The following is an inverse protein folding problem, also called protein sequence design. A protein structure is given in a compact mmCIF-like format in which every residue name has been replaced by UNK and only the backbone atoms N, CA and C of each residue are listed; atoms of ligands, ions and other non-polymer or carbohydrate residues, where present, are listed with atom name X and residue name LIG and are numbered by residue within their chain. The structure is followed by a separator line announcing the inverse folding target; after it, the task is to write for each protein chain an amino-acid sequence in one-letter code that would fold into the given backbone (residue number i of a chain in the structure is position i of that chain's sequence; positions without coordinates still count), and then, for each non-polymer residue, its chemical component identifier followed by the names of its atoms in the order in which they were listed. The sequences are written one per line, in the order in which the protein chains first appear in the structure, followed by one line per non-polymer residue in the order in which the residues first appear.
data_IF_255395707901
#
_entry.id   IF_255395707901
#
_cell.length_a   1.000
_cell.length_b   1.000
_cell.length_c   1.000
_cell.angle_alpha   90.00
_cell.angle_beta   90.00
_cell.angle_gamma   90.00
#
_symmetry.space_group_name_H-M   'P 1'
#
loop_
_entity.id
_entity.type
_entity.pdbx_description
1 polymer ?
#
# COMPACT_ATOMS: atom_id res chain seq x y z
N UNK A 1 -65.36 -55.57 -7.84
CA UNK A 1 -65.12 -55.53 -9.27
C UNK A 1 -63.37 -55.04 -9.75
N UNK A 2 -62.54 -55.75 -10.56
CA UNK A 2 -61.23 -54.93 -10.72
C UNK A 2 -61.91 -53.63 -11.72
N UNK A 3 -61.36 -52.43 -11.18
CA UNK A 3 -61.00 -51.22 -12.23
C UNK A 3 -60.20 -51.57 -13.18
N UNK A 4 -61.12 -52.21 -14.34
CA UNK A 4 -60.26 -51.77 -15.69
C UNK A 4 -60.53 -50.44 -16.03
N UNK A 5 -59.04 -50.19 -16.22
CA UNK A 5 -58.88 -48.43 -17.68
C UNK A 5 -59.06 -48.71 -18.54
N UNK A 6 -59.92 -48.00 -19.16
CA UNK A 6 -60.29 -47.50 -20.19
C UNK A 6 -59.17 -46.94 -21.26
N UNK A 7 -59.17 -47.73 -22.45
CA UNK A 7 -58.08 -47.18 -23.48
C UNK A 7 -57.97 -46.06 -23.36
N UNK A 8 -59.06 -45.01 -23.22
CA UNK A 8 -59.12 -42.88 -23.17
C UNK A 8 -58.41 -43.21 -21.85
N UNK A 9 -58.32 -43.82 -20.99
CA UNK A 9 -57.60 -43.50 -19.38
C UNK A 9 -56.01 -43.93 -19.46
N UNK A 10 -55.77 -44.73 -20.25
CA UNK A 10 -54.30 -44.97 -20.48
C UNK A 10 -53.59 -44.08 -21.87
N UNK A 11 -54.46 -43.37 -22.36
CA UNK A 11 -53.89 -42.29 -23.42
C UNK A 11 -54.08 -40.95 -23.00
N UNK A 12 -54.86 -40.68 -21.94
CA UNK A 12 -54.46 -39.35 -20.86
C UNK A 12 -53.58 -39.48 -20.17
N UNK A 13 -53.24 -40.84 -19.26
CA UNK A 13 -52.11 -40.95 -18.61
C UNK A 13 -50.85 -40.60 -19.47
N UNK A 14 -50.71 -41.64 -20.81
CA UNK A 14 -49.55 -41.29 -21.28
C UNK A 14 -49.15 -40.13 -22.01
N UNK A 15 -50.29 -38.83 -22.30
CA UNK A 15 -50.25 -37.49 -22.51
C UNK A 15 -49.92 -36.91 -21.27
N UNK A 16 -50.39 -36.67 -20.18
CA UNK A 16 -50.14 -36.28 -18.80
C UNK A 16 -48.41 -36.31 -18.53
N UNK A 17 -48.26 -37.79 -18.73
CA UNK A 17 -46.61 -37.88 -18.21
C UNK A 17 -45.68 -37.06 -19.72
N UNK A 18 -45.99 -37.55 -21.20
CA UNK A 18 -44.81 -36.97 -22.15
C UNK A 18 -45.29 -35.13 -21.65
N UNK A 19 -46.14 -34.86 -21.07
CA UNK A 19 -46.24 -33.00 -21.01
C UNK A 19 -44.98 -33.36 -19.42
N UNK A 20 -45.43 -33.61 -18.78
CA UNK A 20 -44.52 -33.98 -17.16
C UNK A 20 -43.13 -33.74 -17.92
N UNK A 21 -42.89 -35.01 -18.34
CA UNK A 21 -41.10 -34.77 -19.00
C UNK A 21 -40.82 -34.00 -19.86
N UNK A 22 -41.64 -33.16 -20.50
CA UNK A 22 -41.14 -32.25 -21.34
C UNK A 22 -41.23 -31.00 -20.41
N UNK A 23 -42.18 -30.71 -19.57
CA UNK A 23 -42.29 -29.86 -18.85
C UNK A 23 -40.32 -29.90 -17.44
N UNK A 24 -40.61 -31.09 -17.15
CA UNK A 24 -39.34 -31.25 -16.12
C UNK A 24 -37.76 -30.96 -17.56
N UNK A 25 -37.60 -31.88 -18.46
CA UNK A 25 -36.68 -31.70 -19.10
C UNK A 25 -36.25 -29.99 -19.72
N UNK A 26 -37.37 -29.33 -19.83
CA UNK A 26 -37.63 -27.78 -19.84
C UNK A 26 -36.88 -27.03 -18.96
N UNK A 27 -37.57 -27.56 -17.89
CA UNK A 27 -36.80 -26.74 -16.36
C UNK A 27 -35.56 -27.09 -15.72
N UNK A 28 -34.88 -28.33 -16.33
CA UNK A 28 -33.69 -28.84 -15.84
C UNK A 28 -32.30 -27.64 -16.69
N UNK A 29 -32.94 -27.91 -18.08
CA UNK A 29 -32.27 -26.82 -19.09
C UNK A 29 -31.97 -25.32 -19.02
N UNK A 30 -33.36 -24.93 -18.45
CA UNK A 30 -33.31 -23.40 -18.15
C UNK A 30 -32.40 -23.56 -16.73
N UNK A 31 -32.77 -24.30 -15.68
CA UNK A 31 -32.08 -24.20 -13.99
C UNK A 31 -30.80 -24.14 -15.06
N UNK A 32 -30.07 -24.90 -15.32
CA UNK A 32 -28.35 -25.08 -16.17
C UNK A 32 -28.30 -23.83 -16.96
N UNK A 33 -28.78 -23.61 -18.09
CA UNK A 33 -28.36 -21.97 -18.71
C UNK A 33 -28.40 -20.71 -17.77
N UNK A 34 -29.09 -20.89 -16.18
CA UNK A 34 -29.21 -20.02 -15.47
C UNK A 34 -28.21 -19.49 -15.26
N UNK A 35 -28.04 -20.92 -14.05
CA UNK A 35 -26.83 -21.35 -13.15
C UNK A 35 -25.24 -21.04 -14.03
N UNK A 36 -25.63 -21.25 -15.06
CA UNK A 36 -23.88 -21.12 -16.16
C UNK A 36 -23.86 -19.81 -15.93
N UNK A 37 -24.94 -19.20 -16.45
CA UNK A 37 -24.66 -17.35 -16.49
C UNK A 37 -24.05 -16.81 -15.47
N UNK A 38 -25.03 -17.49 -13.72
CA UNK A 38 -24.76 -16.87 -12.56
C UNK A 38 -23.61 -17.28 -12.66
N UNK A 39 -22.92 -18.31 -12.84
CA UNK A 39 -21.67 -18.58 -12.47
C UNK A 39 -20.80 -17.87 -13.11
N UNK A 40 -20.60 -17.62 -14.24
CA UNK A 40 -19.59 -16.55 -14.99
C UNK A 40 -19.80 -14.97 -15.01
N UNK A 41 -21.33 -14.68 -14.31
CA UNK A 41 -21.23 -13.17 -13.40
C UNK A 41 -20.68 -13.13 -12.40
N UNK A 42 -20.45 -13.72 -11.82
CA UNK A 42 -20.62 -13.48 -10.60
C UNK A 42 -18.92 -14.38 -9.65
N UNK A 43 -18.59 -15.91 -9.88
CA UNK A 43 -18.14 -16.29 -9.44
C UNK A 43 -16.56 -15.81 -10.39
N UNK A 44 -16.12 -15.76 -11.30
CA UNK A 44 -15.57 -15.37 -12.24
C UNK A 44 -14.48 -14.16 -11.74
N UNK A 45 -15.66 -12.78 -11.56
CA UNK A 45 -14.68 -11.75 -11.35
C UNK A 45 -14.42 -11.98 -9.88
N UNK A 46 -14.87 -12.53 -8.85
CA UNK A 46 -14.70 -12.78 -7.16
C UNK A 46 -13.26 -13.44 -7.39
N UNK A 47 -13.08 -14.67 -8.05
CA UNK A 47 -11.63 -15.40 -8.06
C UNK A 47 -10.51 -14.73 -8.56
N UNK A 48 -10.55 -13.72 -9.33
CA UNK A 48 -9.51 -12.72 -9.62
C UNK A 48 -9.33 -11.75 -8.62
N UNK A 49 -10.31 -11.15 -8.17
CA UNK A 49 -10.30 -10.27 -7.19
C UNK A 49 -9.29 -10.60 -5.84
N UNK A 50 -9.47 -12.31 -5.58
CA UNK A 50 -8.97 -12.97 -4.68
C UNK A 50 -7.39 -13.63 -5.26
N UNK A 51 -7.28 -13.29 -6.49
CA UNK A 51 -5.76 -13.75 -7.13
C UNK A 51 -5.15 -12.56 -6.82
N UNK A 52 -5.84 -11.17 -7.43
CA UNK A 52 -4.78 -10.55 -7.49
C UNK A 52 -4.15 -9.90 -5.96
N UNK A 53 -5.50 -10.09 -5.06
CA UNK A 53 -5.45 -9.23 -3.69
C UNK A 53 -4.36 -10.77 -2.79
N UNK A 54 -4.22 -11.98 -3.66
CA UNK A 54 -3.08 -13.02 -3.22
C UNK A 54 -1.62 -11.95 -3.47
N UNK A 55 -1.68 -11.96 -4.61
CA UNK A 55 -0.45 -11.30 -5.43
C UNK A 55 0.04 -10.22 -5.12
N UNK A 56 -0.74 -9.23 -4.33
CA UNK A 56 -0.65 -7.88 -3.49
C UNK A 56 -0.13 -8.30 -2.37
N UNK A 57 -0.54 -9.39 -1.70
CA UNK A 57 -0.03 -9.39 -0.34
C UNK A 57 1.57 -10.17 -0.45
N UNK A 58 1.83 -10.92 -1.38
CA UNK A 58 2.97 -11.31 -1.96
C UNK A 58 4.49 -10.27 -2.22
N UNK A 59 3.62 -9.08 -2.23
CA UNK A 59 4.27 -7.85 -2.54
C UNK A 59 4.33 -7.38 -4.14
N UNK A 60 3.44 -8.27 -5.29
CA UNK A 60 3.69 -7.55 -6.46
C UNK A 60 2.19 -6.87 -6.55
N UNK A 61 2.65 -5.75 -6.35
CA UNK A 61 1.72 -4.33 -6.44
C UNK A 61 1.78 -3.93 -7.64
N UNK A 62 2.06 -4.11 -8.93
CA UNK A 62 1.66 -4.09 -10.01
C UNK A 62 0.96 -4.55 -10.74
N UNK A 63 0.17 -5.63 -9.98
CA UNK A 63 -0.63 -6.52 -10.86
C UNK A 63 -2.32 -5.66 -10.51
N UNK A 64 -2.95 -5.55 -11.16
CA UNK A 64 -4.52 -4.87 -11.60
C UNK A 64 -4.91 -5.55 -12.26
N UNK A 65 -6.74 -5.26 -11.71
CA UNK A 65 -7.57 -6.04 -12.41
C UNK A 65 -8.39 -5.35 -13.24
N UNK A 66 -8.13 -5.31 -14.86
CA UNK A 66 -8.21 -4.65 -15.82
C UNK A 66 -9.47 -4.69 -16.80
N UNK A 67 -10.22 -6.06 -16.24
CA UNK A 67 -11.50 -6.58 -16.85
C UNK A 67 -12.69 -5.92 -16.56
N UNK A 68 -13.55 -5.56 -17.57
CA UNK A 68 -14.89 -5.10 -17.07
C UNK A 68 -15.87 -6.31 -16.29
N UNK A 69 -16.16 -5.69 -15.06
CA UNK A 69 -16.97 -5.90 -13.96
C UNK A 69 -18.28 -6.44 -14.07
N UNK A 70 -18.83 -7.09 -14.50
CA UNK A 70 -20.64 -7.53 -14.52
C UNK A 70 -21.52 -6.90 -13.60
N UNK A 71 -21.66 -6.58 -12.59
CA UNK A 71 -21.96 -5.76 -11.38
C UNK A 71 -21.55 -4.29 -10.98
N UNK A 72 -22.73 -3.89 -10.50
CA UNK A 72 -21.81 -2.26 -9.96
C UNK A 72 -20.91 -2.80 -8.48
N UNK A 73 -20.99 -3.68 -7.70
CA UNK A 73 -20.88 -4.40 -7.04
C UNK A 73 -19.32 -4.64 -7.26
N UNK A 74 -19.44 -5.81 -7.88
CA UNK A 74 -18.29 -6.26 -8.68
C UNK A 74 -16.92 -5.34 -9.15
N UNK A 75 -17.52 -4.29 -9.55
CA UNK A 75 -16.94 -3.02 -10.40
C UNK A 75 -16.42 -2.23 -8.90
N UNK A 76 -16.95 -1.56 -8.16
CA UNK A 76 -16.79 -1.32 -6.56
C UNK A 76 -15.50 -1.71 -5.97
N UNK A 77 -15.90 -3.20 -6.10
CA UNK A 77 -14.30 -4.08 -5.25
C UNK A 77 -13.03 -3.92 -6.45
N UNK A 78 -13.08 -4.60 -7.46
CA UNK A 78 -11.94 -4.02 -8.13
C UNK A 78 -11.71 -2.69 -8.27
N UNK A 79 -12.59 -1.69 -8.30
CA UNK A 79 -11.52 -0.04 -7.74
C UNK A 79 -10.97 -0.24 -6.74
N UNK A 80 -11.41 -0.86 -5.44
CA UNK A 80 -11.23 -0.60 -3.91
C UNK A 80 -9.56 -2.03 -4.12
N UNK A 81 -9.82 -2.27 -5.12
CA UNK A 81 -8.11 -3.41 -4.78
C UNK A 81 -7.10 -2.65 -5.43
N UNK A 82 -7.83 -2.07 -6.76
CA UNK A 82 -6.87 -1.64 -7.57
C UNK A 82 -5.99 -0.20 -7.06
N UNK A 83 -6.69 0.71 -5.99
CA UNK A 83 -6.52 1.86 -5.43
C UNK A 83 -5.85 1.44 -4.70
N UNK A 84 -6.03 -0.14 -3.73
CA UNK A 84 -5.26 -0.60 -2.60
C UNK A 84 -3.60 -1.04 -3.40
N UNK A 85 -3.78 -1.43 -4.20
CA UNK A 85 -2.59 -2.13 -5.06
C UNK A 85 -1.39 -0.61 -5.14
N UNK A 86 -2.10 0.09 -5.70
CA UNK A 86 -1.46 2.14 -6.11
C UNK A 86 -1.66 2.34 -5.14
N UNK A 87 -1.98 2.52 -3.79
CA UNK A 87 -1.31 3.07 -2.49
C UNK A 87 -0.10 2.12 -1.93
N UNK A 88 -0.22 0.93 -2.05
CA UNK A 88 0.49 0.31 -1.35
C UNK A 88 2.16 0.24 -2.53
N UNK A 89 2.03 0.22 -3.85
CA UNK A 89 2.98 0.15 -4.68
C UNK A 89 3.74 1.59 -4.16
N UNK A 90 2.82 2.64 -4.45
CA UNK A 90 3.98 4.22 -4.12
C UNK A 90 4.61 4.04 -2.76
N UNK A 91 3.81 3.22 -1.80
CA UNK A 91 4.62 3.07 -0.25
C UNK A 91 5.89 2.68 -0.47
N UNK A 92 5.56 1.14 -1.42
CA UNK A 92 7.20 0.01 -1.34
C UNK A 92 8.11 1.34 -2.03
N UNK A 93 7.96 2.24 -3.48
CA UNK A 93 8.68 2.99 -3.84
C UNK A 93 9.42 3.94 -3.01
N UNK A 94 8.58 4.72 -2.11
CA UNK A 94 8.89 5.95 -1.12
C UNK A 94 10.00 5.24 -0.42
N UNK A 95 9.36 3.95 0.21
CA UNK A 95 10.48 3.06 1.47
C UNK A 95 11.46 2.52 0.52
N UNK A 96 11.50 2.59 -0.68
CA UNK A 96 12.78 2.26 -1.02
C UNK A 96 14.01 3.34 -1.22
N UNK A 97 13.39 4.60 -1.79
CA UNK A 97 13.60 5.84 -2.06
C UNK A 97 14.58 6.10 -0.96
N UNK A 98 13.53 6.42 0.37
CA UNK A 98 14.32 6.77 1.61
C UNK A 98 15.30 6.10 1.67
N UNK A 99 15.35 4.39 2.00
CA UNK A 99 16.40 4.00 2.21
C UNK A 99 17.80 4.04 1.52
N UNK A 100 17.35 3.83 -0.26
CA UNK A 100 18.59 4.69 -0.62
C UNK A 100 18.91 6.06 -0.25
N UNK A 101 18.20 6.90 -0.19
CA UNK A 101 19.31 8.10 -0.04
C UNK A 101 19.70 8.15 1.36
N UNK A 102 19.19 7.98 2.49
CA UNK A 102 19.69 7.74 3.23
C UNK A 102 21.32 6.78 4.03
N UNK A 103 21.20 5.21 3.00
CA UNK A 103 22.18 4.46 2.86
C UNK A 103 23.19 5.65 1.68
N UNK A 104 23.02 6.53 1.11
CA UNK A 104 24.11 7.14 0.26
C UNK A 104 24.34 8.62 1.20
N UNK A 105 23.58 9.13 2.06
CA UNK A 105 23.96 10.35 2.64
C UNK A 105 24.71 9.96 3.91
N UNK A 106 24.82 8.90 4.20
CA UNK A 106 25.23 7.97 5.42
C UNK A 106 26.55 7.73 5.04
N UNK A 107 26.87 7.31 3.45
CA UNK A 107 28.33 6.68 3.12
C UNK A 107 29.06 7.65 3.24
N UNK A 108 29.06 8.93 2.11
CA UNK A 108 29.34 10.00 1.98
C UNK A 108 29.96 10.39 3.44
N UNK A 109 29.56 10.95 4.66
CA UNK A 109 30.59 11.22 5.55
C UNK A 109 31.58 10.40 6.27
N UNK A 110 30.74 8.96 6.15
CA UNK A 110 31.90 7.59 6.99
C UNK A 110 33.48 7.58 6.12
N UNK A 111 33.03 7.53 4.56
CA UNK A 111 33.83 7.48 3.91
C UNK A 111 35.22 8.48 4.24
N UNK A 112 34.66 9.60 4.13
CA UNK A 112 35.54 10.92 4.41
C UNK A 112 35.99 10.66 5.84
N UNK A 113 35.09 10.42 6.80
CA UNK A 113 35.57 10.02 8.01
C UNK A 113 37.22 8.62 8.11
N UNK A 114 36.39 7.64 7.35
CA UNK A 114 37.39 6.55 7.15
C UNK A 114 38.96 6.92 6.58
N UNK A 115 38.77 8.26 5.31
CA UNK A 115 40.03 8.27 4.72
C UNK A 115 40.57 9.41 5.20
N UNK A 116 40.49 9.95 6.36
CA UNK A 116 41.03 10.59 7.94
C UNK A 116 41.71 10.47 8.33
N UNK A 117 40.56 9.16 9.05
CA UNK A 117 41.68 8.00 9.59
C UNK A 117 42.22 7.57 9.67
N UNK A 118 42.69 6.85 7.98
CA UNK A 118 43.55 5.96 7.37
C UNK A 118 44.58 6.70 7.46
N UNK A 119 44.84 7.96 6.99
CA UNK A 119 45.70 9.06 6.50
C UNK A 119 46.97 9.46 7.64
N UNK A 120 46.00 9.20 8.79
CA UNK A 120 46.40 9.62 10.20
C UNK A 120 47.47 8.52 10.93
N UNK A 121 46.76 7.40 10.87
CA UNK A 121 47.11 5.61 10.52
C UNK A 121 48.25 5.40 10.31
N UNK A 122 47.93 5.72 8.54
CA UNK A 122 49.40 5.71 7.82
C UNK A 122 50.26 6.49 8.10
N UNK A 123 50.78 7.46 8.81
CA UNK A 123 51.93 8.38 8.92
C UNK A 123 51.77 9.83 7.81
N UNK A 124 50.87 9.50 6.60
CA UNK A 124 50.72 10.63 5.79
C UNK A 124 50.31 12.30 6.27
N UNK A 125 49.45 11.98 7.57
CA UNK A 125 48.94 13.38 7.86
C UNK A 125 49.26 13.11 9.42
N UNK A 126 49.78 14.16 9.92
CA UNK A 126 49.80 14.60 11.71
C UNK A 126 48.37 14.55 12.17
N UNK A 127 48.26 14.00 13.39
CA UNK A 127 46.80 14.28 13.87
C UNK A 127 47.00 15.09 14.50
N UNK A 128 46.71 16.17 14.18
CA UNK A 128 46.60 17.56 14.80
C UNK A 128 45.25 18.03 15.13
N UNK A 129 45.17 19.12 16.02
CA UNK A 129 43.67 19.49 16.57
C UNK A 129 42.50 20.12 15.24
N UNK A 130 43.54 20.38 14.89
CA UNK A 130 42.16 20.93 12.90
C UNK A 130 41.83 19.61 12.35
N UNK A 131 42.17 18.72 12.43
CA UNK A 131 41.83 17.16 11.49
C UNK A 131 41.05 16.32 12.69
N UNK A 132 41.45 16.44 13.63
CA UNK A 132 40.34 15.76 14.92
C UNK A 132 39.60 16.52 15.21
N UNK A 133 39.39 18.05 14.67
CA UNK A 133 38.12 18.22 14.89
C UNK A 133 37.21 18.30 13.68
N UNK A 134 37.95 18.49 12.53
CA UNK A 134 36.78 17.89 11.25
C UNK A 134 36.37 16.77 11.55
N UNK A 135 37.08 15.53 12.13
CA UNK A 135 36.56 14.15 12.27
C UNK A 135 35.18 14.39 13.24
N UNK A 136 35.36 15.27 14.33
CA UNK A 136 34.26 15.08 15.10
C UNK A 136 32.85 16.27 14.48
N UNK A 137 33.66 16.68 13.32
CA UNK A 137 32.18 17.46 13.10
C UNK A 137 31.73 16.38 12.14
N UNK A 138 32.42 15.27 11.58
CA UNK A 138 31.55 14.38 10.42
C UNK A 138 31.42 13.85 11.74
N UNK A 139 31.08 13.13 12.73
CA UNK A 139 30.40 12.41 13.58
C UNK A 139 29.43 12.99 13.94
N UNK A 140 29.09 14.04 14.68
CA UNK A 140 28.22 15.29 14.37
C UNK A 140 27.38 15.49 13.57
N UNK A 141 27.62 15.21 12.09
CA UNK A 141 26.63 15.77 11.29
C UNK A 141 25.90 14.04 11.29
N UNK A 142 26.81 12.89 11.34
CA UNK A 142 26.47 11.74 11.29
C UNK A 142 25.01 11.71 12.00
N UNK A 143 25.26 11.85 13.55
CA UNK A 143 24.38 11.89 14.49
C UNK A 143 23.07 12.19 14.28
N UNK A 144 23.39 13.56 14.03
CA UNK A 144 22.27 14.83 13.62
C UNK A 144 21.18 13.87 12.56
N UNK A 145 21.71 13.34 11.35
CA UNK A 145 21.21 12.46 9.87
C UNK A 145 20.54 11.16 10.98
N UNK A 146 21.29 10.82 11.94
CA UNK A 146 20.48 9.32 12.62
C UNK A 146 19.47 10.10 13.74
N UNK A 147 19.18 11.28 14.17
CA UNK A 147 18.21 11.82 15.22
C UNK A 147 17.22 12.22 13.92
N UNK A 148 17.55 12.85 12.86
CA UNK A 148 16.24 13.28 11.97
C UNK A 148 15.58 11.83 11.17
N UNK A 149 15.99 10.60 11.28
CA UNK A 149 15.73 9.67 11.13
C UNK A 149 14.57 8.83 12.10
N UNK A 150 15.18 8.99 12.91
CA UNK A 150 14.56 8.43 14.35
C UNK A 150 12.99 9.00 14.33
N UNK A 151 13.67 10.78 14.27
CA UNK A 151 12.04 11.58 13.94
C UNK A 151 11.10 11.34 13.04
N UNK A 152 11.89 10.63 11.97
CA UNK A 152 10.76 10.55 11.23
C UNK A 152 10.35 9.26 11.02
N UNK A 153 10.81 8.20 11.54
CA UNK A 153 10.08 6.89 12.08
C UNK A 153 9.33 7.15 12.71
N UNK A 154 9.53 7.89 13.87
CA UNK A 154 8.33 7.97 14.84
C UNK A 154 6.95 8.80 13.98
N UNK A 155 7.19 10.03 13.34
CA UNK A 155 5.96 10.27 12.69
C UNK A 155 5.15 9.05 11.69
N UNK A 156 5.67 8.32 10.98
CA UNK A 156 5.75 7.24 10.06
C UNK A 156 4.74 6.35 10.93
N UNK A 157 5.28 5.94 12.24
CA UNK A 157 4.75 4.95 13.33
C UNK A 157 3.46 5.36 14.20
N UNK A 158 4.02 6.53 14.35
CA UNK A 158 2.53 7.28 15.53
C UNK A 158 1.08 7.68 14.20
N UNK A 159 0.09 7.23 13.96
CA UNK A 159 -1.15 7.60 14.20
C UNK A 159 -1.00 9.27 14.81
N UNK A 160 -0.49 9.82 14.32
CA UNK A 160 -0.49 11.36 14.99
C UNK A 160 -1.75 12.06 15.51
N UNK A 161 -2.27 11.53 16.42
CA UNK A 161 -3.34 12.47 16.96
C UNK A 161 -3.15 13.41 17.16
N UNK A 162 -3.34 14.61 16.62
CA UNK A 162 -3.49 16.04 16.44
C UNK A 162 -4.53 16.72 17.55
N UNK A 163 -3.89 16.82 18.79
CA UNK A 163 -4.66 17.81 19.52
C UNK A 163 -4.79 19.03 18.81
N UNK A 164 -5.90 19.21 18.02
CA UNK A 164 -6.12 20.75 17.63
C UNK A 164 -6.36 21.85 18.87
N UNK A 165 -5.24 23.08 19.11
CA UNK A 165 -5.62 23.42 19.83
C UNK A 165 -5.76 25.02 19.03
N UNK A 166 -6.42 26.34 19.57
CA UNK A 166 -6.51 27.43 19.09
C UNK A 166 -5.32 28.19 19.86
N UNK A 167 -3.92 28.91 18.76
CA UNK A 167 -2.50 29.51 19.42
C UNK A 167 -2.81 30.77 18.84
N UNK A 168 -2.10 31.75 19.43
CA UNK A 168 -1.89 33.00 18.22
C UNK A 168 -0.97 33.19 17.86
N UNK A 169 -0.71 33.04 16.55
CA UNK A 169 0.03 32.76 15.79
C UNK A 169 1.10 33.69 15.67
N UNK A 170 0.70 35.43 15.99
CA UNK A 170 1.73 36.43 16.18
C UNK A 170 2.82 36.34 17.82
N UNK A 171 1.90 35.44 18.63
CA UNK A 171 2.95 35.27 20.05
C UNK A 171 4.10 34.36 19.66
N UNK A 172 3.45 33.20 18.51
CA UNK A 172 4.29 32.08 18.42
C UNK A 172 5.60 32.59 17.32
N UNK A 173 5.45 33.38 16.61
CA UNK A 173 6.00 34.02 15.24
C UNK A 173 7.58 34.61 16.11
N UNK A 174 6.74 35.99 17.36
CA UNK A 174 7.44 36.70 17.97
C UNK A 174 8.24 35.92 19.22
N UNK A 175 7.96 34.44 19.90
CA UNK A 175 8.97 33.69 20.13
C UNK A 175 9.79 33.02 19.35
N UNK A 176 9.69 32.53 17.94
CA UNK A 176 10.59 32.56 17.67
C UNK A 176 12.09 33.34 17.27
N UNK A 177 11.41 34.14 16.28
CA UNK A 177 12.61 35.73 16.21
C UNK A 177 13.10 35.72 17.51
N UNK A 178 12.56 36.15 18.34
CA UNK A 178 13.86 36.01 19.76
C UNK A 178 14.56 35.04 20.05
N UNK A 179 14.02 33.70 19.71
CA UNK A 179 15.19 32.30 19.67
C UNK A 179 16.37 32.95 18.59
N UNK A 180 15.96 33.52 17.80
CA UNK A 180 17.30 33.84 16.84
C UNK A 180 18.10 35.10 16.67
N UNK A 181 17.93 35.93 17.57
CA UNK A 181 18.23 37.64 18.16
C UNK A 181 19.91 37.58 18.41
N UNK A 182 20.15 36.38 18.57
CA UNK A 182 21.60 36.64 18.45
C UNK A 182 22.36 36.44 17.40
N UNK A 183 21.62 35.49 16.78
CA UNK A 183 22.06 35.11 15.30
C UNK A 183 21.69 35.77 14.38
N UNK A 184 20.94 37.16 14.79
CA UNK A 184 20.63 38.79 14.22
C UNK A 184 21.39 39.36 14.07
N UNK A 185 21.91 39.56 15.18
CA UNK A 185 23.10 40.58 15.39
C UNK A 185 24.21 39.83 15.00
N UNK A 186 24.38 38.75 15.12
CA UNK A 186 25.70 38.02 15.04
C UNK A 186 26.58 38.64 13.71
N UNK A 187 25.12 38.88 12.77
CA UNK A 187 24.73 38.43 11.32
C UNK A 187 24.82 40.18 10.96
N UNK A 188 24.82 41.03 11.59
CA UNK A 188 24.30 42.67 11.31
C UNK A 188 22.66 42.49 10.70
N UNK A 189 21.86 41.83 10.64
CA UNK A 189 20.19 41.47 10.25
C UNK A 189 20.38 42.53 11.49
N UNK A 190 18.80 43.60 10.72
CA UNK A 190 18.51 44.54 11.36
C UNK A 190 16.63 43.62 11.71
#
# INVERSE_FOLDING_TARGET
GPYYFNDSDLEFISTINRLLMGVGAFSLVLSFLVGSVMAKRLSSPISRVIDTAQMISKGYFNDRITEESSTIETAQLTETINNLAETLEHQEILRKRLTGDVAHELRTPLATLQSHMEAMIDGIWEADTERLKSCHEEIIRINRLVGDLEKLARYESENLILHKTNFDISKLISQIIKNFENEFVAKGIE
#
